data_IF_513602058767
#
_entry.id   IF_513602058767
#
_cell.length_a   1.000
_cell.length_b   1.000
_cell.length_c   1.000
_cell.angle_alpha   90.00
_cell.angle_beta   90.00
_cell.angle_gamma   90.00
#
_symmetry.space_group_name_H-M   'P 1'
#
loop_
_entity.id
_entity.type
_entity.pdbx_description
1 polymer ?
#
# COMPACT_ATOMS: atom_id res chain seq x y z
N UNK A 1 -4.83 -5.72 -22.82
CA UNK A 1 -5.29 -5.08 -21.59
C UNK A 1 -5.33 -6.20 -20.48
N UNK A 2 -6.01 -7.49 -20.91
CA UNK A 2 -6.33 -8.74 -19.85
C UNK A 2 -5.06 -8.58 -18.76
N UNK A 3 -3.93 -8.84 -19.16
CA UNK A 3 -3.04 -9.56 -18.48
C UNK A 3 -2.19 -8.22 -17.39
N UNK A 4 -2.45 -6.72 -17.54
CA UNK A 4 -2.11 -6.03 -16.94
C UNK A 4 -2.81 -5.97 -15.81
N UNK A 5 -3.96 -6.39 -15.85
CA UNK A 5 -5.27 -6.37 -15.01
C UNK A 5 -4.86 -7.41 -13.91
N UNK A 6 -4.63 -8.65 -14.73
CA UNK A 6 -4.39 -10.00 -13.92
C UNK A 6 -3.41 -9.43 -12.90
N UNK A 7 -1.76 -9.01 -13.48
CA UNK A 7 -0.73 -8.34 -12.64
C UNK A 7 -1.23 -7.72 -11.41
N UNK A 8 -1.95 -6.67 -11.71
CA UNK A 8 -2.74 -5.39 -10.72
C UNK A 8 -3.50 -6.08 -9.97
N UNK A 9 -4.28 -7.37 -10.07
CA UNK A 9 -4.79 -7.53 -8.89
C UNK A 9 -4.46 -8.97 -8.37
N UNK A 10 -2.98 -9.21 -8.92
CA UNK A 10 -2.04 -10.20 -8.34
C UNK A 10 -1.64 -9.76 -7.33
N UNK A 11 -0.93 -8.59 -7.63
CA UNK A 11 0.32 -7.50 -7.04
C UNK A 11 -0.83 -6.99 -5.67
N UNK A 12 -1.64 -6.33 -5.91
CA UNK A 12 -2.96 -6.03 -4.98
C UNK A 12 -2.91 -7.09 -3.69
N UNK A 13 -3.10 -8.50 -3.97
CA UNK A 13 -3.62 -9.13 -3.12
C UNK A 13 -2.27 -9.78 -2.03
N UNK A 14 -1.47 -9.21 -2.91
CA UNK A 14 0.39 -10.00 -2.08
C UNK A 14 0.34 -8.55 -1.13
N UNK A 15 0.03 -7.61 -1.88
CA UNK A 15 0.31 -6.28 -0.84
C UNK A 15 -0.87 -6.13 0.65
N UNK A 16 -1.98 -6.31 -0.08
CA UNK A 16 -2.79 -6.33 0.83
C UNK A 16 -2.96 -7.14 1.97
N UNK A 17 -2.86 -8.37 1.56
CA UNK A 17 -2.43 -9.71 1.99
C UNK A 17 -1.90 -9.71 3.43
N UNK A 18 -0.52 -8.82 2.34
CA UNK A 18 0.93 -8.79 3.49
C UNK A 18 0.71 -8.14 4.41
N UNK A 19 -0.11 -6.65 4.14
CA UNK A 19 -0.26 -5.93 5.05
C UNK A 19 -1.11 -6.22 6.36
N UNK A 20 -2.61 -6.91 6.13
CA UNK A 20 -3.56 -8.01 7.02
C UNK A 20 -2.64 -9.44 7.77
N UNK A 21 -1.28 -9.51 7.22
CA UNK A 21 -0.86 -10.60 7.93
C UNK A 21 0.31 -9.69 9.31
N UNK A 22 1.02 -9.09 8.67
CA UNK A 22 1.45 -8.33 9.52
C UNK A 22 1.14 -7.26 10.58
N UNK A 23 -0.50 -6.99 10.25
CA UNK A 23 -0.99 -6.10 11.57
C UNK A 23 -1.46 -7.48 12.38
N UNK A 24 -2.13 -8.74 11.94
CA UNK A 24 -2.53 -10.07 12.55
C UNK A 24 -1.12 -10.05 13.34
N UNK A 25 -0.21 -10.59 13.18
CA UNK A 25 1.36 -10.70 13.86
C UNK A 25 1.42 -9.35 14.92
N UNK A 26 1.32 -8.57 14.83
CA UNK A 26 1.72 -7.21 15.25
C UNK A 26 0.28 -6.96 16.30
N UNK A 27 -0.73 -7.65 16.50
CA UNK A 27 -1.92 -7.34 17.19
C UNK A 27 -1.89 -9.09 18.16
N UNK A 28 -1.17 -9.89 17.88
CA UNK A 28 -1.49 -11.25 18.16
C UNK A 28 -0.22 -11.92 19.11
N UNK A 29 1.09 -11.12 18.58
CA UNK A 29 2.23 -11.63 19.13
C UNK A 29 2.66 -10.44 20.22
N UNK A 30 2.02 -10.92 21.63
CA UNK A 30 2.16 -9.72 22.51
C UNK A 30 3.23 -9.90 23.72
N UNK A 31 4.04 -11.07 23.27
CA UNK A 31 5.14 -11.25 24.03
C UNK A 31 6.03 -10.64 23.29
N UNK A 32 7.13 -9.49 24.02
CA UNK A 32 7.94 -8.72 23.80
C UNK A 32 9.62 -9.40 23.24
N UNK A 33 9.64 -10.69 23.87
CA UNK A 33 10.74 -11.98 23.38
C UNK A 33 10.80 -12.67 22.03
N UNK A 34 9.78 -13.42 21.95
CA UNK A 34 9.18 -13.46 20.85
C UNK A 34 9.08 -12.22 20.08
N UNK A 35 8.30 -10.85 19.70
CA UNK A 35 8.30 -10.34 18.77
C UNK A 35 10.17 -9.26 18.47
N UNK A 36 11.02 -9.41 19.48
CA UNK A 36 12.46 -9.42 19.26
C UNK A 36 13.32 -10.33 18.42
N UNK A 37 12.72 -11.49 18.49
CA UNK A 37 13.61 -12.41 17.72
C UNK A 37 12.84 -12.62 15.98
N UNK A 38 11.70 -12.02 16.34
CA UNK A 38 10.71 -12.35 14.87
C UNK A 38 10.33 -11.17 13.84
N UNK A 39 10.24 -9.88 14.58
CA UNK A 39 10.37 -9.08 13.61
C UNK A 39 11.59 -8.62 12.84
N UNK A 40 13.04 -8.83 12.99
CA UNK A 40 14.26 -8.31 12.30
C UNK A 40 14.50 -9.42 11.14
N UNK A 41 13.57 -10.52 11.13
CA UNK A 41 13.94 -11.72 10.18
C UNK A 41 12.87 -11.42 9.16
N UNK A 42 11.82 -11.15 9.44
CA UNK A 42 10.08 -11.20 8.72
C UNK A 42 10.02 -9.79 8.48
N UNK A 43 10.62 -8.83 8.97
CA UNK A 43 10.47 -7.17 8.78
C UNK A 43 11.07 -7.28 7.05
N UNK A 44 12.09 -7.32 7.16
CA UNK A 44 13.01 -7.01 6.07
C UNK A 44 12.09 -8.04 4.53
N UNK A 45 11.63 -9.13 4.98
CA UNK A 45 11.46 -9.86 3.53
C UNK A 45 10.22 -9.71 3.46
N UNK A 46 9.14 -8.92 4.49
CA UNK A 46 8.00 -8.34 3.98
C UNK A 46 8.52 -7.18 3.45
N UNK A 47 8.86 -6.31 3.54
CA UNK A 47 9.41 -4.99 3.06
C UNK A 47 10.01 -5.47 1.78
N UNK A 48 10.61 -6.00 1.26
CA UNK A 48 11.28 -6.00 -0.18
C UNK A 48 10.30 -6.76 -0.72
N UNK A 49 9.47 -7.76 -0.76
CA UNK A 49 8.68 -8.19 -1.11
C UNK A 49 7.38 -7.07 -1.49
N UNK A 50 6.85 -6.48 -0.42
CA UNK A 50 5.95 -5.34 -0.72
C UNK A 50 6.50 -4.03 -1.83
N UNK A 51 7.73 -3.92 -1.34
CA UNK A 51 8.34 -2.77 -2.42
C UNK A 51 8.33 -3.44 -3.75
N UNK A 52 8.22 -4.77 -3.76
CA UNK A 52 7.97 -5.29 -5.60
C UNK A 52 6.51 -5.62 -5.78
N UNK A 53 5.92 -5.86 -4.91
CA UNK A 53 4.37 -5.68 -4.94
C UNK A 53 3.73 -4.38 -5.68
N UNK A 54 4.37 -3.32 -4.96
CA UNK A 54 4.07 -1.89 -4.89
C UNK A 54 4.52 -1.37 -6.93
N UNK A 55 6.05 -1.75 -6.81
CA UNK A 55 6.32 -1.29 -7.96
C UNK A 55 5.33 -1.74 -8.98
N UNK A 56 5.07 -3.13 -9.34
CA UNK A 56 4.19 -3.82 -10.06
C UNK A 56 2.42 -2.99 -10.13
N UNK A 57 1.85 -2.76 -8.84
CA UNK A 57 1.08 -2.43 -8.51
C UNK A 57 0.73 -0.54 -9.28
N UNK A 58 1.90 0.35 -9.21
CA UNK A 58 2.00 1.75 -9.87
C UNK A 58 2.18 1.19 -11.32
N UNK A 59 2.76 0.35 -11.68
CA UNK A 59 3.70 0.47 -13.02
C UNK A 59 2.17 -0.14 -14.14
N UNK A 60 1.51 -1.09 -13.71
CA UNK A 60 0.29 -1.72 -13.90
C UNK A 60 -0.99 -0.57 -13.94
N UNK A 61 -0.85 0.01 -12.47
CA UNK A 61 -2.00 0.85 -12.55
C UNK A 61 -1.87 2.20 -13.31
N UNK A 62 -0.86 2.38 -13.75
CA UNK A 62 -0.05 3.55 -14.75
C UNK A 62 -0.16 3.29 -16.42
N UNK A 63 0.02 1.87 -16.54
CA UNK A 63 0.00 1.63 -17.58
C UNK A 63 -1.96 1.69 -18.14
N UNK A 64 -2.76 0.77 -17.07
CA UNK A 64 -3.90 0.85 -17.39
C UNK A 64 -4.75 2.21 -17.97
N UNK A 65 -4.37 2.91 -16.76
CA UNK A 65 -5.02 4.77 -17.18
C UNK A 65 -4.47 5.05 -18.65
N UNK A 66 -3.33 4.85 -18.78
CA UNK A 66 -2.48 4.92 -20.14
C UNK A 66 -3.57 4.81 -21.03
N UNK A 67 -3.58 3.47 -21.36
CA UNK A 67 -4.50 2.39 -22.21
C UNK A 67 -5.74 2.82 -22.32
N UNK A 68 -6.62 3.30 -21.74
CA UNK A 68 -7.95 3.48 -21.54
C UNK A 68 -8.16 4.69 -21.86
N UNK A 69 -7.24 5.53 -22.17
CA UNK A 69 -6.97 7.53 -22.28
C UNK A 69 -7.64 8.06 -21.39
N UNK A 70 -7.40 8.05 -20.03
CA UNK A 70 -8.22 8.73 -18.95
C UNK A 70 -6.91 9.46 -18.60
N UNK A 71 -5.65 9.56 -18.72
CA UNK A 71 -4.75 10.68 -18.42
C UNK A 71 -5.04 12.30 -18.41
N UNK A 72 -5.83 12.45 -19.63
CA UNK A 72 -6.06 13.93 -19.66
C UNK A 72 -7.24 14.40 -19.09
N UNK A 73 -8.07 12.93 -19.09
CA UNK A 73 -9.43 13.38 -18.04
C UNK A 73 -9.15 13.58 -16.51
N UNK A 74 -8.07 12.94 -15.81
CA UNK A 74 -7.71 13.17 -14.68
C UNK A 74 -7.62 14.62 -14.21
N UNK A 75 -7.23 15.55 -15.46
CA UNK A 75 -6.55 16.92 -15.49
C UNK A 75 -7.46 18.10 -15.59
N UNK A 76 -8.78 17.30 -16.57
CA UNK A 76 -9.74 18.58 -16.27
C UNK A 76 -11.06 18.75 -15.77
N UNK A 77 -11.91 19.97 -16.12
CA UNK A 77 -12.87 19.77 -15.54
C UNK A 77 -14.44 18.77 -15.55
N UNK A 78 -13.90 17.91 -16.00
CA UNK A 78 -14.99 16.76 -16.34
C UNK A 78 -14.67 16.00 -15.00
N UNK A 79 -16.48 15.79 -15.22
CA UNK A 79 -16.86 15.14 -13.92
C UNK A 79 -17.79 13.83 -14.50
N UNK A 80 -17.84 12.75 -13.76
CA UNK A 80 -18.32 11.21 -13.87
C UNK A 80 -18.07 10.09 -12.63
N UNK A 81 -18.63 9.52 -12.06
CA UNK A 81 -18.64 9.00 -10.78
C UNK A 81 -17.23 8.10 -11.11
N UNK A 82 -17.20 7.68 -12.73
CA UNK A 82 -15.95 6.36 -12.67
C UNK A 82 -14.64 7.71 -12.34
N UNK A 83 -14.40 8.65 -13.02
CA UNK A 83 -13.14 9.84 -12.96
C UNK A 83 -13.57 10.11 -11.60
N UNK A 84 -14.20 10.95 -10.54
CA UNK A 84 -14.23 10.93 -9.58
C UNK A 84 -13.56 10.26 -8.75
N UNK A 85 -14.24 8.92 -8.56
CA UNK A 85 -13.46 7.69 -7.75
C UNK A 85 -12.00 7.65 -8.31
N UNK A 86 -11.70 7.45 -9.61
CA UNK A 86 -10.55 7.06 -10.39
C UNK A 86 -9.51 8.43 -9.51
N UNK A 87 -9.76 9.56 -9.79
CA UNK A 87 -9.15 10.92 -8.34
C UNK A 87 -9.04 10.58 -7.59
N UNK A 88 -9.84 10.27 -6.91
CA UNK A 88 -9.91 10.13 -5.13
C UNK A 88 -8.85 9.25 -4.81
N UNK A 89 -8.90 7.37 -5.79
CA UNK A 89 -8.55 6.50 -5.59
C UNK A 89 -6.82 6.89 -5.75
N UNK A 90 -6.28 7.84 -6.86
CA UNK A 90 -5.11 8.14 -6.95
C UNK A 90 -3.81 9.19 -5.77
N UNK A 91 -4.90 9.99 -5.63
CA UNK A 91 -5.08 11.08 -4.31
C UNK A 91 -4.64 9.92 -2.75
N UNK A 92 -5.31 9.06 -2.92
CA UNK A 92 -4.80 7.87 -1.61
C UNK A 92 -3.90 7.31 -1.96
N UNK A 93 -3.67 6.90 -3.33
CA UNK A 93 -2.23 5.90 -3.72
C UNK A 93 -0.90 6.77 -3.29
N UNK A 94 -0.83 8.35 -4.07
CA UNK A 94 -0.48 8.90 -4.02
C UNK A 94 -0.10 9.64 -1.85
N UNK A 95 -0.63 9.70 -1.27
CA UNK A 95 -0.66 9.59 0.46
C UNK A 95 -0.07 8.28 0.42
N UNK A 96 -0.40 6.96 0.56
CA UNK A 96 -0.09 6.25 0.56
C UNK A 96 1.64 5.59 0.48
N UNK A 97 1.82 6.09 -1.07
CA UNK A 97 3.30 5.88 -1.39
C UNK A 97 4.24 6.99 -0.68
N UNK A 98 3.89 8.22 -0.18
CA UNK A 98 5.17 8.88 0.94
C UNK A 98 4.95 8.29 2.19
N UNK A 99 3.61 8.08 2.94
CA UNK A 99 3.79 7.24 3.63
C UNK A 99 4.72 5.88 3.98
N UNK A 100 4.27 5.28 2.94
CA UNK A 100 4.86 3.87 2.98
C UNK A 100 6.82 3.88 2.35
N UNK A 101 7.38 4.87 1.84
CA UNK A 101 8.55 5.59 1.71
C UNK A 101 8.94 5.56 3.18
N UNK A 102 7.97 6.80 3.79
CA UNK A 102 8.73 6.93 5.07
C UNK A 102 8.37 6.06 5.90
N UNK A 103 7.81 4.89 6.01
CA UNK A 103 7.82 4.05 7.19
C UNK A 103 9.40 3.06 6.65
N UNK A 104 8.92 2.26 5.55
CA UNK A 104 10.34 1.93 4.94
C UNK A 104 11.92 2.55 5.13
N UNK A 105 11.67 3.38 5.07
CA UNK A 105 13.19 4.41 5.52
C UNK A 105 13.59 4.19 7.02
N UNK A 106 12.32 4.17 7.73
CA UNK A 106 12.75 4.40 9.25
C UNK A 106 12.84 3.21 9.65
N UNK A 107 11.84 1.83 9.03
CA UNK A 107 12.11 0.60 9.30
C UNK A 107 13.84 -0.06 9.01
N UNK A 108 13.98 0.41 7.57
CA UNK A 108 15.91 -0.01 7.33
C UNK A 108 17.01 0.78 8.53
N UNK A 109 16.84 1.95 8.70
CA UNK A 109 17.43 2.43 9.65
C UNK A 109 17.41 1.66 10.93
N UNK A 110 16.04 1.55 11.38
CA UNK A 110 16.16 0.94 13.06
C UNK A 110 16.11 -0.93 13.00
N UNK A 111 16.04 -1.61 11.75
CA UNK A 111 15.98 -2.86 12.23
C UNK A 111 16.88 -3.92 12.87
N UNK A 112 18.12 -3.36 13.50
CA UNK A 112 18.88 -4.17 14.23
C UNK A 112 19.29 -3.15 15.29
N UNK A 113 18.63 -1.96 15.59
CA UNK A 113 19.03 -1.01 16.21
C UNK A 113 17.57 -0.24 17.28
N UNK A 114 17.94 0.03 18.26
CA UNK A 114 16.73 0.32 19.38
C UNK A 114 16.33 1.55 18.59
N UNK A 115 15.06 1.86 18.08
CA UNK A 115 14.14 3.02 17.75
C UNK A 115 14.08 3.63 19.03
N UNK A 116 13.76 5.14 18.99
CA UNK A 116 13.51 5.93 19.93
C UNK A 116 12.15 6.29 19.87
N UNK A 117 11.56 7.14 20.68
CA UNK A 117 10.06 7.14 21.94
C UNK A 117 9.64 7.94 19.66
N UNK A 118 9.88 8.52 19.31
CA UNK A 118 9.20 9.30 18.09
C UNK A 118 9.44 8.18 16.85
N UNK A 119 10.85 7.82 16.56
CA UNK A 119 10.78 6.39 15.41
C UNK A 119 9.57 5.74 15.89
N UNK A 120 9.58 5.16 17.07
CA UNK A 120 8.74 4.01 17.50
C UNK A 120 6.75 4.69 17.33
N UNK A 121 6.65 6.21 17.46
CA UNK A 121 5.42 6.55 17.26
C UNK A 121 5.21 6.26 15.54
N UNK A 122 6.03 7.05 14.84
CA UNK A 122 5.72 7.15 13.58
C UNK A 122 6.03 5.70 12.97
N UNK A 123 6.85 4.88 13.44
CA UNK A 123 6.71 3.44 12.61
C UNK A 123 5.46 2.86 12.56
N UNK A 124 4.48 2.79 14.18
CA UNK A 124 3.46 2.39 14.73
C UNK A 124 2.09 3.23 13.82
N UNK A 125 2.56 4.63 13.50
CA UNK A 125 1.32 5.27 13.24
C UNK A 125 1.00 5.15 11.26
N UNK A 126 2.30 5.20 11.18
CA UNK A 126 2.44 4.69 9.44
C UNK A 126 1.57 3.69 9.20
N UNK A 127 2.39 2.58 10.15
CA UNK A 127 2.18 1.20 9.52
C UNK A 127 0.29 1.14 9.64
N UNK A 128 -0.37 2.10 10.71
CA UNK A 128 -1.90 1.29 10.84
C UNK A 128 -2.50 2.66 9.97
N UNK A 129 -1.76 3.88 9.31
CA UNK A 129 -2.36 4.26 8.20
C UNK A 129 -1.86 4.06 6.62
N UNK A 130 -1.31 3.30 6.83
CA UNK A 130 -1.14 2.40 5.09
C UNK A 130 -1.93 1.40 5.58
N UNK A 131 -2.01 0.85 6.53
CA UNK A 131 -3.47 -0.48 6.88
C UNK A 131 -4.39 0.08 6.25
N UNK A 132 -4.96 1.16 6.62
CA UNK A 132 -6.63 1.86 6.89
C UNK A 132 -6.53 2.19 5.06
N UNK A 133 -5.33 3.03 4.39
CA UNK A 133 -5.31 3.71 2.94
C UNK A 133 -5.40 2.38 2.09
N UNK A 134 -4.71 1.47 2.74
CA UNK A 134 -5.19 -0.11 1.65
C UNK A 134 -6.28 -0.28 1.62
N UNK A 135 -6.81 0.05 2.73
CA UNK A 135 -8.76 -0.85 2.12
C UNK A 135 -9.78 0.15 1.92
N UNK A 136 -9.06 1.68 2.17
CA UNK A 136 -9.98 2.81 0.67
C UNK A 136 -9.86 2.73 -0.69
N UNK A 137 -8.03 2.52 -1.11
CA UNK A 137 -7.37 2.25 -2.41
C UNK A 137 -8.83 1.27 -2.65
N UNK A 138 -8.67 0.28 -1.63
CA UNK A 138 -9.44 -1.15 -2.36
C UNK A 138 -10.84 -0.86 -2.17
N UNK A 139 -11.56 -0.61 -1.78
CA UNK A 139 -13.24 0.43 -1.60
C UNK A 139 -13.09 1.39 -3.02
N UNK A 140 -12.39 1.99 -3.11
CA UNK A 140 -12.30 2.88 -4.84
C UNK A 140 -12.01 2.22 -5.93
N UNK A 141 -11.81 1.14 -5.63
CA UNK A 141 -11.02 0.32 -6.40
C UNK A 141 -12.40 -0.79 -6.87
N UNK A 142 -12.97 -0.81 -5.71
CA UNK A 142 -14.74 -2.16 -6.26
C UNK A 142 -15.13 -0.94 -6.62
N UNK A 143 -15.68 0.37 -6.52
CA UNK A 143 -16.85 1.02 -6.27
C UNK A 143 -16.92 1.55 -8.40
N UNK A 144 -15.17 1.83 -8.83
CA UNK A 144 -15.08 2.02 -10.11
C UNK A 144 -15.81 0.41 -10.84
N UNK A 145 -15.36 -0.78 -10.10
CA UNK A 145 -15.78 -1.86 -10.93
C UNK A 145 -16.94 -1.90 -10.99
N UNK A 146 -17.67 -1.71 -9.89
CA UNK A 146 -19.16 -1.60 -9.74
C UNK A 146 -20.36 -0.44 -10.75
N UNK A 147 -19.36 0.51 -11.23
CA UNK A 147 -20.25 1.45 -12.07
C UNK A 147 -19.82 0.49 -13.55
N UNK A 148 -18.87 -0.16 -13.57
CA UNK A 148 -18.18 -0.59 -14.89
C UNK A 148 -18.88 -2.27 -15.57
#
# INVERSE_FOLDING_TARGET
>A
MGWALHIHILAAIAWIGGSIFMFALGVTMTDKKAQKAVYPHIGPIFGYFEVVALMFLLGTGSYMITDYGLIELLFTDYHSEVIDALRIKLWMVLVLLIVTVIHFVIALKTNNTERTKIQHLVSRGSSMLIFFLNLFVLHYAMVIRDIL
#
